data_IF_961030167806
#
_entry.id   IF_961030167806
#
_cell.length_a   1.000
_cell.length_b   1.000
_cell.length_c   1.000
_cell.angle_alpha   90.00
_cell.angle_beta   90.00
_cell.angle_gamma   90.00
#
_symmetry.space_group_name_H-M   'P 1'
#
loop_
_entity.id
_entity.type
_entity.pdbx_description
1 polymer ?
#
# COMPACT_ATOMS: atom_id res chain seq x y z
N UNK A 1 8.35 -3.07 23.08
CA UNK A 1 9.22 -2.37 21.93
C UNK A 1 7.72 -2.08 21.49
N UNK A 2 7.21 -0.28 21.42
CA UNK A 2 6.26 0.17 20.63
C UNK A 2 6.71 1.15 20.11
N UNK A 3 6.45 1.14 18.47
CA UNK A 3 6.98 2.23 17.66
C UNK A 3 5.85 3.31 17.39
N UNK A 4 4.99 2.98 18.00
CA UNK A 4 3.86 4.11 17.65
C UNK A 4 3.77 5.27 18.74
N UNK A 5 4.83 6.79 18.69
CA UNK A 5 4.95 7.94 19.48
C UNK A 5 4.07 8.02 20.24
N UNK A 6 2.12 7.90 19.75
CA UNK A 6 1.49 8.00 20.03
C UNK A 6 0.04 7.21 19.57
N UNK A 7 -0.12 6.43 20.80
CA UNK A 7 -1.38 5.57 20.59
C UNK A 7 -2.60 5.60 20.37
N UNK A 8 -2.66 6.91 20.82
CA UNK A 8 -3.82 7.54 20.96
C UNK A 8 -4.67 8.60 19.39
N UNK A 9 -2.97 8.15 18.79
CA UNK A 9 -3.27 8.48 17.51
C UNK A 9 -4.37 7.73 16.41
N UNK A 10 -4.98 8.00 15.31
CA UNK A 10 -6.09 7.72 14.52
C UNK A 10 -4.93 7.20 13.46
N UNK A 11 -3.83 8.04 13.17
CA UNK A 11 -2.99 7.77 11.89
C UNK A 11 -1.64 6.46 12.47
N UNK A 12 -1.54 5.92 11.66
CA UNK A 12 -0.77 5.08 11.77
C UNK A 12 0.94 5.63 11.75
N UNK A 13 1.42 6.92 10.98
CA UNK A 13 2.37 8.04 11.24
C UNK A 13 1.67 9.04 11.57
N UNK A 14 2.25 9.48 12.71
CA UNK A 14 1.38 10.60 13.25
C UNK A 14 2.26 11.80 12.17
N UNK A 15 1.66 13.35 12.65
CA UNK A 15 2.22 14.38 12.20
C UNK A 15 3.45 15.12 13.13
N UNK A 16 3.72 16.64 12.56
CA UNK A 16 3.92 17.00 13.49
C UNK A 16 2.69 18.15 14.45
N UNK A 17 1.84 17.93 14.06
CA UNK A 17 0.77 18.57 14.86
C UNK A 17 0.01 18.16 15.21
N UNK A 18 -0.80 17.74 16.41
CA UNK A 18 -1.85 17.01 16.98
C UNK A 18 -2.85 16.58 16.01
N UNK A 19 -3.58 15.99 16.17
CA UNK A 19 -4.66 15.07 15.10
C UNK A 19 -4.27 15.56 13.46
N UNK A 20 -3.30 15.69 13.26
CA UNK A 20 -2.43 15.89 11.75
C UNK A 20 -1.93 14.22 11.45
N UNK A 21 -2.14 14.19 9.98
CA UNK A 21 -1.05 12.57 9.19
C UNK A 21 0.23 13.35 9.08
N UNK A 22 1.04 12.59 9.00
CA UNK A 22 2.72 12.85 8.64
C UNK A 22 2.49 13.19 6.89
N UNK A 23 3.06 14.15 6.37
CA UNK A 23 2.66 14.40 5.06
C UNK A 23 3.86 13.10 4.23
N UNK A 24 3.06 12.86 3.23
CA UNK A 24 3.76 11.62 2.09
C UNK A 24 5.14 12.17 2.16
N UNK A 25 5.59 13.61 1.66
CA UNK A 25 6.51 13.95 1.01
C UNK A 25 7.74 14.51 2.28
N UNK A 26 7.26 14.19 3.23
CA UNK A 26 8.34 14.05 4.39
C UNK A 26 8.56 13.02 5.13
N UNK A 27 7.71 12.01 4.70
CA UNK A 27 8.00 10.74 5.00
C UNK A 27 8.88 10.11 3.79
N UNK A 28 8.80 10.50 2.63
CA UNK A 28 9.77 10.12 1.71
C UNK A 28 10.91 10.74 1.87
N UNK A 29 11.04 12.03 2.17
CA UNK A 29 12.11 12.61 2.05
C UNK A 29 13.18 11.80 3.44
N UNK A 30 12.21 11.64 4.52
CA UNK A 30 13.13 10.62 5.72
C UNK A 30 13.54 9.58 5.15
N UNK A 31 12.96 8.89 4.40
CA UNK A 31 13.12 7.30 3.33
C UNK A 31 14.53 7.31 2.72
N UNK A 32 14.52 8.64 1.94
CA UNK A 32 15.63 9.17 1.00
C UNK A 32 17.05 9.25 2.02
N UNK A 33 16.90 9.89 3.04
CA UNK A 33 18.02 10.27 3.93
C UNK A 33 18.92 8.28 4.44
N UNK A 34 17.85 7.94 4.56
CA UNK A 34 18.41 6.14 4.74
C UNK A 34 18.76 5.51 3.85
N UNK A 35 18.14 6.25 2.65
CA UNK A 35 19.02 5.65 1.38
C UNK A 35 17.82 4.56 0.21
N UNK A 36 16.90 4.55 1.02
CA UNK A 36 15.16 4.05 0.52
C UNK A 36 14.60 5.64 -0.52
N UNK A 37 15.04 5.19 -1.38
CA UNK A 37 14.24 6.04 -2.63
C UNK A 37 12.42 5.40 -2.66
N UNK A 38 12.03 5.95 -2.42
CA UNK A 38 10.06 5.25 -2.03
C UNK A 38 9.15 5.07 -2.65
N UNK A 39 9.71 5.96 -4.32
CA UNK A 39 9.17 5.59 -5.47
C UNK A 39 9.90 4.73 -6.24
N UNK A 40 11.53 4.55 -6.36
CA UNK A 40 11.71 3.11 -6.89
C UNK A 40 11.71 2.10 -6.14
N UNK A 41 11.67 2.25 -4.55
CA UNK A 41 12.09 1.32 -3.56
C UNK A 41 9.91 0.39 -3.88
N UNK A 42 9.20 1.27 -3.93
CA UNK A 42 7.59 0.86 -4.07
C UNK A 42 7.55 0.03 -5.53
N UNK A 43 8.29 0.75 -6.70
CA UNK A 43 8.21 -0.20 -7.91
C UNK A 43 8.89 -1.45 -7.99
N UNK A 44 10.17 -1.46 -7.23
CA UNK A 44 10.92 -2.69 -6.80
C UNK A 44 10.14 -3.56 -6.11
N UNK A 45 9.75 -3.42 -5.20
CA UNK A 45 8.76 -4.02 -4.21
C UNK A 45 7.68 -4.74 -4.40
N UNK A 46 6.64 -4.08 -5.75
CA UNK A 46 5.36 -4.64 -6.22
C UNK A 46 5.91 -5.44 -7.38
N UNK A 47 6.86 -5.38 -7.86
CA UNK A 47 7.85 -6.08 -8.63
C UNK A 47 8.10 -7.49 -8.60
N UNK A 48 8.53 -7.46 -7.20
CA UNK A 48 8.96 -8.48 -6.16
C UNK A 48 7.69 -9.40 -5.59
N UNK A 49 6.71 -8.88 -5.47
CA UNK A 49 5.62 -9.78 -4.94
C UNK A 49 5.05 -9.97 -6.01
N UNK A 50 5.10 -9.80 -7.34
CA UNK A 50 4.52 -10.27 -8.50
C UNK A 50 5.24 -11.52 -8.85
N UNK A 51 6.42 -11.80 -8.47
CA UNK A 51 7.12 -12.93 -9.11
C UNK A 51 6.57 -14.12 -7.69
N UNK A 52 5.97 -14.07 -6.27
CA UNK A 52 5.94 -14.63 -4.91
C UNK A 52 4.74 -14.62 -5.33
N UNK A 53 3.36 -14.34 -5.11
CA UNK A 53 2.11 -13.70 -5.39
C UNK A 53 1.31 -13.42 -6.78
N UNK A 54 0.17 -13.96 -7.16
CA UNK A 54 -0.62 -13.67 -8.38
C UNK A 54 -0.84 -12.69 -8.63
N UNK A 55 -0.95 -11.95 -9.73
CA UNK A 55 -1.38 -10.50 -10.36
C UNK A 55 -2.74 -10.43 -9.43
N UNK A 56 -3.93 -11.08 -9.54
CA UNK A 56 -4.86 -10.71 -8.94
C UNK A 56 -5.09 -10.48 -7.80
N UNK A 57 -4.19 -10.91 -6.54
CA UNK A 57 -3.94 -11.23 -5.26
C UNK A 57 -3.19 -9.47 -5.25
N UNK A 58 -2.35 -9.10 -5.88
CA UNK A 58 -1.62 -7.69 -5.34
C UNK A 58 -2.32 -6.75 -5.93
N UNK A 59 -2.60 -7.02 -6.80
CA UNK A 59 -3.70 -5.63 -7.76
C UNK A 59 -5.21 -5.95 -6.60
N UNK A 60 -5.86 -6.93 -5.99
CA UNK A 60 -6.79 -6.23 -4.69
C UNK A 60 -6.25 -5.80 -3.67
N UNK A 61 -5.22 -6.15 -3.48
CA UNK A 61 -4.44 -6.35 -1.73
C UNK A 61 -3.49 -4.71 -1.78
N UNK A 62 -3.27 -4.13 -3.32
CA UNK A 62 -2.47 -2.84 -3.17
C UNK A 62 -3.69 -1.86 -3.82
N UNK A 63 -5.00 -2.18 -4.11
CA UNK A 63 -6.02 -1.31 -5.07
C UNK A 63 -5.28 -0.99 -6.52
N UNK A 64 -4.85 -1.70 -7.13
CA UNK A 64 -4.57 -1.27 -8.09
C UNK A 64 -5.75 -1.68 -9.04
N UNK A 65 -5.64 -1.50 -10.45
CA UNK A 65 -6.63 -1.49 -11.54
C UNK A 65 -5.62 -2.92 -12.41
N UNK A 66 -6.35 -4.29 -12.90
CA UNK A 66 -5.76 -5.27 -13.17
C UNK A 66 -5.11 -4.68 -14.41
N UNK A 67 -5.37 -4.00 -15.48
CA UNK A 67 -4.06 -3.32 -16.64
C UNK A 67 -2.83 -3.20 -16.31
N UNK A 68 -2.90 -1.95 -14.83
CA UNK A 68 -1.86 -1.54 -14.54
C UNK A 68 -0.77 -2.85 -13.93
N UNK A 69 -1.44 -3.99 -13.07
CA UNK A 69 -0.59 -5.25 -12.83
C UNK A 69 -0.58 -5.88 -14.27
N UNK A 70 -1.15 -6.31 -14.80
CA UNK A 70 -1.18 -7.07 -15.94
C UNK A 70 0.00 -6.61 -16.98
N UNK A 71 0.38 -5.09 -16.68
CA UNK A 71 1.31 -4.35 -17.69
C UNK A 71 2.67 -4.78 -16.51
N UNK A 72 2.47 -4.36 -15.33
CA UNK A 72 3.60 -5.06 -14.72
C UNK A 72 4.17 -6.37 -14.28
N UNK A 73 3.58 -7.31 -14.86
CA UNK A 73 3.68 -8.70 -14.96
C UNK A 73 4.34 -9.21 -15.98
N UNK A 74 3.82 -8.30 -17.25
CA UNK A 74 4.50 -8.42 -18.65
C UNK A 74 5.79 -8.40 -18.36
N UNK A 75 6.04 -6.98 -17.77
CA UNK A 75 7.67 -6.77 -17.36
C UNK A 75 8.34 -7.46 -16.46
N UNK A 76 8.10 -7.88 -15.66
CA UNK A 76 8.50 -9.03 -14.56
C UNK A 76 9.01 -10.67 -15.24
N UNK A 77 8.44 -11.17 -16.57
CA UNK A 77 8.29 -11.90 -17.23
C UNK A 77 7.19 -13.00 -16.57
N UNK A 78 6.08 -12.66 -15.80
CA UNK A 78 5.45 -13.39 -15.42
C UNK A 78 4.10 -13.79 -16.01
N UNK A 79 3.30 -14.66 -15.57
CA UNK A 79 2.18 -15.24 -15.64
C UNK A 79 0.62 -15.24 -15.07
N UNK A 80 -0.24 -14.72 -16.16
CA UNK A 80 -1.38 -14.38 -14.62
C UNK A 80 -2.30 -15.90 -14.79
N UNK A 81 -1.81 -17.21 -15.03
CA UNK A 81 -2.09 -18.36 -15.35
C UNK A 81 -2.33 -19.17 -13.14
N UNK A 82 -2.04 -18.57 -12.76
CA UNK A 82 -1.93 -19.40 -11.57
C UNK A 82 -2.76 -18.67 -10.83
N UNK A 83 -3.96 -18.70 -11.34
CA UNK A 83 -5.05 -17.84 -10.00
C UNK A 83 -6.53 -18.56 -10.79
N UNK A 84 -7.52 -18.84 -9.70
CA UNK A 84 -8.79 -19.50 -10.31
C UNK A 84 -9.50 -18.45 -10.43
N UNK A 85 -10.65 -18.04 -10.91
CA UNK A 85 -11.55 -17.23 -10.89
C UNK A 85 -12.28 -17.59 -10.17
N UNK A 86 -12.24 -17.64 -8.56
CA UNK A 86 -13.06 -17.74 -7.56
C UNK A 86 -13.58 -16.35 -6.98
N UNK A 87 -14.78 -15.90 -6.78
CA UNK A 87 -15.05 -14.68 -6.19
C UNK A 87 -14.75 -14.03 -5.14
N UNK A 88 -13.87 -13.55 -5.73
CA UNK A 88 -13.30 -12.21 -4.10
C UNK A 88 -13.69 -10.79 -4.95
N UNK A 89 -14.95 -11.04 -4.56
CA UNK A 89 -15.86 -9.69 -4.53
C UNK A 89 -15.37 -8.93 -3.01
N UNK A 90 -14.91 -7.84 -3.58
CA UNK A 90 -14.67 -6.92 -2.31
C UNK A 90 -16.09 -6.92 -1.41
N UNK A 91 -15.94 -7.53 -0.18
CA UNK A 91 -17.24 -7.10 0.43
C UNK A 91 -17.90 -5.59 -0.02
N UNK A 92 -19.03 -5.74 -0.61
CA UNK A 92 -19.93 -4.31 -0.55
C UNK A 92 -20.21 -3.81 0.90
N UNK A 93 -19.60 -3.61 1.66
CA UNK A 93 -19.71 -2.77 3.26
C UNK A 93 -18.23 -2.32 3.63
N UNK A 94 -17.08 -2.62 2.95
CA UNK A 94 -15.92 -2.22 3.95
C UNK A 94 -16.17 -0.53 3.72
N UNK A 95 -16.29 0.45 4.64
CA UNK A 95 -16.31 2.05 4.78
C UNK A 95 -15.28 1.86 6.08
N UNK A 96 -14.23 2.17 5.35
CA UNK A 96 -12.98 3.00 5.88
C UNK A 96 -13.26 3.80 7.13
N UNK A 97 -13.45 3.81 8.52
CA UNK A 97 -13.88 4.53 9.67
C UNK A 97 -13.08 6.13 9.82
N UNK A 98 -14.29 7.01 8.72
CA UNK A 98 -13.74 8.20 9.23
C UNK A 98 -13.80 8.46 10.54
N UNK A 99 -12.37 8.86 10.85
CA UNK A 99 -12.59 9.86 12.16
C UNK A 99 -13.47 10.75 12.10
N UNK A 100 -14.21 10.89 12.77
CA UNK A 100 -15.44 11.73 12.97
C UNK A 100 -14.81 12.89 14.10
N UNK A 101 -14.06 14.40 13.58
CA UNK A 101 -13.63 15.00 14.44
C UNK A 101 -14.65 15.43 15.08
N UNK A 102 -14.96 15.52 16.59
CA UNK A 102 -15.82 15.77 17.70
C UNK A 102 -15.02 17.49 17.96
N UNK A 103 -15.54 18.67 17.95
CA UNK A 103 -15.35 19.91 18.30
C UNK A 103 -15.21 19.70 19.65
#
# INVERSE_FOLDING_TARGET
MNTATNPASPWLFPGRWAGQPARPDHLSALLNVVGVPAAAARGAAIRQQLLELPGPVVADALGYHDKTTSRLIREVGGTWSRYAAGGHTRPTGWIPRRTTTVE
#
